data_IF_083999199804
#
_entry.id   IF_083999199804
#
_cell.length_a   1.000
_cell.length_b   1.000
_cell.length_c   1.000
_cell.angle_alpha   90.00
_cell.angle_beta   90.00
_cell.angle_gamma   90.00
#
_symmetry.space_group_name_H-M   'P 1'
#
loop_
_entity.id
_entity.type
_entity.pdbx_description
1 polymer ?
#
# COMPACT_ATOMS: atom_id res chain seq x y z
N UNK A 1 -66.60 -6.76 1.06
CA UNK A 1 -66.05 -8.66 0.94
C UNK A 1 -65.40 -8.38 -0.33
N UNK A 2 -65.56 -7.42 -1.11
CA UNK A 2 -65.03 -7.14 -2.33
C UNK A 2 -63.23 -6.67 -1.83
N UNK A 3 -63.20 -5.61 -1.10
CA UNK A 3 -61.93 -4.91 -0.88
C UNK A 3 -61.00 -6.07 -0.57
N UNK A 4 -61.62 -6.82 1.03
CA UNK A 4 -60.18 -7.90 1.10
C UNK A 4 -59.74 -8.44 -0.06
N UNK A 5 -60.76 -8.97 -0.66
CA UNK A 5 -60.18 -10.06 -1.99
C UNK A 5 -59.41 -9.32 -2.78
N UNK A 6 -59.38 -8.07 -3.08
CA UNK A 6 -58.91 -7.24 -3.86
C UNK A 6 -57.16 -7.20 -3.15
N UNK A 7 -56.95 -6.56 -2.08
CA UNK A 7 -56.07 -6.90 -1.02
C UNK A 7 -55.66 -7.91 -0.73
N UNK A 8 -56.11 -9.12 -0.60
CA UNK A 8 -55.33 -10.50 -0.50
C UNK A 8 -54.72 -10.74 -1.94
N UNK A 9 -55.75 -10.15 -3.18
CA UNK A 9 -54.61 -10.43 -4.82
C UNK A 9 -53.57 -9.49 -4.96
N UNK A 10 -53.30 -8.37 -4.09
CA UNK A 10 -52.24 -7.18 -4.41
C UNK A 10 -51.08 -7.53 -2.94
N UNK A 11 -51.34 -8.26 -2.35
CA UNK A 11 -50.69 -9.11 -1.18
C UNK A 11 -50.09 -10.43 -1.92
N UNK A 12 -50.78 -11.07 -2.21
CA UNK A 12 -49.90 -12.38 -2.96
C UNK A 12 -49.27 -11.93 -4.40
N UNK A 13 -49.72 -10.95 -4.86
CA UNK A 13 -49.05 -10.23 -6.09
C UNK A 13 -47.33 -9.85 -6.10
N UNK A 14 -47.70 -9.18 -4.49
CA UNK A 14 -46.15 -8.54 -3.99
C UNK A 14 -45.23 -9.33 -3.55
N UNK A 15 -45.68 -10.81 -3.06
CA UNK A 15 -44.88 -11.76 -3.04
C UNK A 15 -44.29 -12.61 -3.85
N UNK A 16 -45.33 -12.59 -4.72
CA UNK A 16 -44.76 -13.28 -6.07
C UNK A 16 -43.67 -12.75 -6.83
N UNK A 17 -43.64 -10.91 -7.05
CA UNK A 17 -42.83 -10.13 -7.02
C UNK A 17 -41.33 -10.55 -6.57
N UNK A 18 -41.69 -9.95 -5.06
CA UNK A 18 -40.11 -10.51 -4.17
C UNK A 18 -39.53 -11.72 -4.18
N UNK A 19 -40.19 -12.69 -4.61
CA UNK A 19 -39.87 -14.55 -4.62
C UNK A 19 -38.94 -14.00 -6.12
N UNK A 20 -39.97 -13.71 -6.76
CA UNK A 20 -39.00 -13.60 -8.31
C UNK A 20 -37.74 -12.20 -8.37
N UNK A 21 -37.63 -11.78 -7.83
CA UNK A 21 -36.50 -10.68 -7.19
C UNK A 21 -35.50 -11.43 -6.57
N UNK A 22 -35.67 -12.24 -5.87
CA UNK A 22 -35.07 -12.86 -4.84
C UNK A 22 -34.41 -14.18 -5.57
N UNK A 23 -35.30 -14.57 -6.30
CA UNK A 23 -34.73 -15.46 -7.30
C UNK A 23 -33.88 -15.02 -8.26
N UNK A 24 -34.00 -14.31 -8.89
CA UNK A 24 -32.83 -13.26 -9.85
C UNK A 24 -32.25 -12.70 -8.86
N UNK A 25 -31.93 -12.39 -7.79
CA UNK A 25 -30.68 -12.11 -6.67
C UNK A 25 -30.03 -13.48 -7.11
N UNK A 26 -30.48 -14.41 -6.16
CA UNK A 26 -30.08 -15.62 -6.17
C UNK A 26 -29.17 -16.02 -7.17
N UNK A 27 -30.06 -16.12 -8.11
CA UNK A 27 -28.97 -16.90 -9.42
C UNK A 27 -27.44 -15.60 -9.87
N UNK A 28 -28.18 -14.01 -9.99
CA UNK A 28 -27.11 -14.10 -10.29
C UNK A 28 -25.76 -13.71 -9.14
N UNK A 29 -26.32 -13.51 -7.94
CA UNK A 29 -25.38 -13.96 -6.90
C UNK A 29 -24.73 -15.37 -6.67
N UNK A 30 -25.54 -16.37 -7.40
CA UNK A 30 -24.74 -17.19 -7.70
C UNK A 30 -23.71 -17.79 -9.16
N UNK A 31 -23.96 -17.08 -10.19
CA UNK A 31 -23.63 -16.98 -11.22
C UNK A 31 -21.95 -16.08 -10.99
N UNK A 32 -22.42 -15.08 -9.89
CA UNK A 32 -20.99 -14.21 -9.37
C UNK A 32 -20.02 -15.17 -8.42
N UNK A 33 -20.69 -15.71 -8.12
CA UNK A 33 -19.83 -16.83 -7.27
C UNK A 33 -19.45 -17.75 -7.93
N UNK A 34 -19.53 -18.69 -9.01
CA UNK A 34 -19.04 -19.52 -9.94
C UNK A 34 -18.27 -18.81 -10.62
N UNK A 35 -18.12 -16.95 -10.97
CA UNK A 35 -17.37 -16.75 -11.97
C UNK A 35 -16.27 -16.91 -11.26
N UNK A 36 -14.76 -17.45 -12.74
CA UNK A 36 -13.54 -17.65 -11.62
C UNK A 36 -12.66 -16.80 -13.42
N UNK A 37 -12.64 -15.29 -12.91
CA UNK A 37 -11.88 -14.22 -14.11
C UNK A 37 -10.67 -15.21 -14.94
N UNK A 38 -10.63 -15.26 -15.79
CA UNK A 38 -9.59 -15.80 -16.58
C UNK A 38 -8.38 -14.95 -16.34
N UNK A 39 -7.39 -15.27 -15.84
CA UNK A 39 -6.67 -14.19 -15.45
C UNK A 39 -5.54 -14.47 -16.84
N UNK A 40 -5.16 -14.78 -17.58
CA UNK A 40 -4.20 -15.35 -18.43
C UNK A 40 -4.51 -14.50 -19.70
N UNK A 41 -5.68 -14.04 -20.09
CA UNK A 41 -6.07 -12.96 -20.75
C UNK A 41 -5.21 -11.40 -20.30
N UNK A 42 -5.74 -11.16 -18.76
CA UNK A 42 -4.76 -10.31 -17.74
C UNK A 42 -3.47 -10.46 -17.60
N UNK A 43 -2.78 -11.22 -17.72
CA UNK A 43 -1.53 -11.68 -17.60
C UNK A 43 -0.89 -10.57 -18.62
N UNK A 44 -0.85 -10.44 -20.07
CA UNK A 44 -0.77 -9.38 -20.81
C UNK A 44 0.63 -10.20 -20.79
N UNK A 45 1.51 -11.28 -21.26
CA UNK A 45 2.85 -11.47 -21.10
C UNK A 45 3.25 -11.47 -22.66
N UNK A 46 2.50 -11.24 -23.41
CA UNK A 46 3.67 -10.91 -25.07
C UNK A 46 3.52 -9.39 -24.60
N UNK A 47 3.41 -8.52 -24.20
CA UNK A 47 3.63 -7.22 -24.03
C UNK A 47 5.25 -7.04 -23.11
N UNK A 48 6.01 -7.92 -22.65
CA UNK A 48 7.20 -7.68 -22.09
C UNK A 48 7.71 -7.35 -23.46
N UNK A 49 8.94 -6.41 -23.30
CA UNK A 49 9.80 -6.30 -21.95
C UNK A 49 9.25 -5.22 -21.14
N UNK A 50 8.03 -4.54 -21.68
CA UNK A 50 7.26 -3.35 -21.47
C UNK A 50 6.10 -3.69 -20.49
N UNK A 51 7.13 -4.34 -19.56
CA UNK A 51 6.01 -5.10 -18.51
C UNK A 51 6.73 -5.18 -16.89
N UNK A 52 5.97 -5.66 -15.75
CA UNK A 52 6.14 -5.54 -14.46
C UNK A 52 7.33 -6.78 -14.62
N UNK A 53 7.05 -7.55 -15.24
CA UNK A 53 8.62 -8.88 -14.89
C UNK A 53 7.89 -10.10 -15.48
N UNK A 54 8.72 -11.19 -14.94
CA UNK A 54 8.80 -12.35 -15.84
C UNK A 54 8.84 -13.18 -14.62
N UNK A 55 9.26 -13.07 -13.35
CA UNK A 55 9.73 -13.96 -12.16
C UNK A 55 8.86 -14.67 -11.88
N UNK A 56 7.30 -14.74 -11.93
CA UNK A 56 6.46 -15.33 -11.53
C UNK A 56 5.99 -16.37 -12.31
N UNK A 57 6.39 -16.33 -13.97
CA UNK A 57 5.49 -17.08 -14.93
C UNK A 57 5.05 -18.08 -15.09
N UNK A 58 6.50 -18.95 -14.30
CA UNK A 58 6.78 -20.53 -14.39
C UNK A 58 5.66 -21.04 -13.41
N UNK A 59 5.32 -20.21 -12.29
CA UNK A 59 3.94 -20.69 -11.44
C UNK A 59 2.68 -20.17 -11.20
N UNK A 60 2.73 -18.99 -11.91
CA UNK A 60 1.37 -18.23 -11.83
C UNK A 60 0.31 -18.72 -12.39
N UNK A 61 0.30 -19.94 -13.27
CA UNK A 61 -0.58 -20.95 -13.12
C UNK A 61 -1.49 -22.05 -12.24
N UNK A 62 -0.05 -21.81 -11.12
CA UNK A 62 -0.67 -22.97 -10.23
C UNK A 62 -1.35 -22.32 -8.75
N UNK A 63 -1.64 -20.48 -8.77
CA UNK A 63 -2.34 -20.08 -8.25
C UNK A 63 -3.59 -20.19 -8.92
N UNK A 64 -4.37 -20.65 -7.19
CA UNK A 64 -5.76 -21.27 -7.69
C UNK A 64 -6.52 -19.80 -7.07
N UNK A 65 -7.49 -19.30 -8.33
CA UNK A 65 -7.94 -18.15 -8.29
C UNK A 65 -9.00 -18.43 -7.30
N UNK A 66 -9.21 -17.80 -5.71
CA UNK A 66 -10.59 -18.07 -4.82
C UNK A 66 -11.52 -17.20 -5.08
N UNK A 67 -12.78 -16.75 -5.53
CA UNK A 67 -13.51 -15.78 -5.23
C UNK A 67 -14.67 -17.16 -4.54
N UNK A 68 -14.13 -16.83 -3.06
CA UNK A 68 -14.93 -17.60 -2.49
C UNK A 68 -15.40 -16.87 -1.33
N UNK A 69 -14.84 -15.71 -0.78
CA UNK A 69 -15.06 -14.42 0.43
C UNK A 69 -16.09 -13.74 -0.43
N UNK A 70 -17.21 -12.98 0.64
CA UNK A 70 -17.83 -11.92 0.50
C UNK A 70 -16.97 -10.91 0.07
N UNK A 71 -15.88 -10.52 0.81
CA UNK A 71 -15.13 -9.23 0.66
C UNK A 71 -14.32 -9.39 -0.39
N UNK A 72 -13.47 -10.25 -1.36
CA UNK A 72 -13.11 -10.83 -2.38
C UNK A 72 -14.48 -10.20 -3.91
N UNK A 73 -15.46 -11.24 -3.43
CA UNK A 73 -15.92 -10.51 -4.00
C UNK A 73 -16.71 -8.97 -4.22
N UNK A 74 -16.90 -8.50 -2.58
CA UNK A 74 -16.89 -6.96 -3.03
C UNK A 74 -16.40 -6.20 -3.84
N UNK A 75 -14.77 -6.26 -3.21
CA UNK A 75 -13.47 -6.00 -3.95
C UNK A 75 -13.20 -5.75 -5.54
N UNK A 76 -13.88 -6.42 -6.15
CA UNK A 76 -13.73 -7.10 -7.16
C UNK A 76 -15.20 -6.45 -8.16
N UNK A 77 -15.81 -5.95 -7.51
CA UNK A 77 -17.57 -5.47 -7.93
C UNK A 77 -17.64 -4.21 -7.57
N UNK A 78 -17.20 -4.16 -6.65
CA UNK A 78 -16.71 -2.06 -6.06
C UNK A 78 -15.62 -1.49 -6.71
N UNK A 79 -14.55 -2.26 -7.51
CA UNK A 79 -14.13 -0.89 -8.16
C UNK A 79 -12.71 -0.83 -7.58
N UNK A 80 -11.92 -1.43 -6.86
CA UNK A 80 -11.01 -1.75 -6.17
C UNK A 80 -9.57 -2.36 -6.83
N UNK A 81 -9.04 -1.29 -7.83
CA UNK A 81 -8.00 -1.86 -8.89
C UNK A 81 -7.83 -3.19 -9.05
N UNK A 82 -7.88 -4.10 -10.15
CA UNK A 82 -7.98 -5.09 -11.00
C UNK A 82 -7.48 -6.12 -9.84
N UNK A 83 -7.64 -6.48 -8.86
CA UNK A 83 -7.38 -7.78 -7.75
C UNK A 83 -7.91 -8.47 -7.46
N UNK A 84 -7.42 -9.46 -7.54
CA UNK A 84 -7.59 -10.97 -7.67
C UNK A 84 -7.40 -11.91 -6.06
N UNK A 85 -7.62 -12.50 -5.50
CA UNK A 85 -7.03 -13.20 -4.30
C UNK A 85 -7.39 -14.71 -4.73
N UNK A 86 -6.24 -15.29 -4.43
CA UNK A 86 -5.72 -16.41 -4.96
C UNK A 86 -5.12 -17.32 -3.58
N UNK A 87 -4.78 -18.95 -3.68
CA UNK A 87 -4.11 -19.76 -2.87
C UNK A 87 -2.78 -19.82 -4.35
N UNK A 88 -1.81 -20.17 -3.44
CA UNK A 88 -0.52 -20.50 -4.13
C UNK A 88 0.16 -21.29 -3.10
N UNK A 89 0.87 -22.21 -2.95
CA UNK A 89 1.33 -23.31 -1.92
C UNK A 89 0.44 -23.56 -0.70
N UNK A 90 -0.65 -23.50 -0.36
CA UNK A 90 -1.38 -23.16 1.13
C UNK A 90 -1.68 -22.20 1.09
N UNK A 91 -0.67 -21.64 1.14
CA UNK A 91 -0.88 -19.55 1.50
C UNK A 91 -1.81 -18.64 0.50
N UNK A 92 -2.17 -18.12 1.34
CA UNK A 92 -3.02 -17.05 0.39
C UNK A 92 -2.03 -15.90 -0.25
N UNK A 93 -2.40 -15.46 -1.60
CA UNK A 93 -2.02 -14.79 -2.34
C UNK A 93 -2.80 -13.46 -2.91
N UNK A 94 -2.06 -12.91 -3.28
CA UNK A 94 -2.87 -11.13 -4.27
C UNK A 94 -2.33 -10.95 -5.22
N UNK A 95 -3.05 -10.94 -6.95
CA UNK A 95 -2.53 -10.75 -7.61
C UNK A 95 -3.01 -9.54 -8.39
N UNK A 96 -2.17 -8.61 -8.67
CA UNK A 96 -2.58 -7.39 -9.10
C UNK A 96 -1.71 -6.76 -10.41
N UNK A 97 -3.28 -5.89 -10.92
CA UNK A 97 -3.02 -5.61 -12.13
C UNK A 97 -2.69 -3.92 -11.80
N UNK A 98 -1.48 -3.49 -11.50
CA UNK A 98 -1.01 -1.94 -10.99
C UNK A 98 -1.55 -0.94 -11.53
N UNK A 99 -1.95 -0.71 -12.60
CA UNK A 99 -2.47 0.12 -13.45
C UNK A 99 -3.92 0.10 -14.23
N UNK A 100 -4.22 0.86 -14.10
CA UNK A 100 -6.10 1.28 -14.90
C UNK A 100 -5.59 0.86 -16.43
N UNK A 101 -6.69 0.25 -17.13
CA UNK A 101 -6.18 0.00 -18.79
C UNK A 101 -6.22 1.31 -19.46
N UNK A 102 -6.71 1.96 -19.19
CA UNK A 102 -6.85 3.26 -20.13
C UNK A 102 -5.55 3.80 -20.14
N UNK A 103 -4.88 3.72 -18.97
CA UNK A 103 -3.18 3.92 -18.42
C UNK A 103 -2.28 3.26 -19.23
N UNK A 104 -2.34 1.96 -19.11
CA UNK A 104 -1.78 0.59 -19.72
C UNK A 104 -1.33 1.15 -21.25
N UNK A 105 -2.96 1.10 -21.78
CA UNK A 105 -3.29 1.61 -23.28
C UNK A 105 -2.20 2.81 -24.13
N UNK A 106 -2.14 3.93 -22.85
CA UNK A 106 -1.60 5.60 -22.83
C UNK A 106 -0.51 5.10 -22.63
N UNK A 107 0.35 3.95 -22.24
CA UNK A 107 1.95 3.89 -22.07
C UNK A 107 1.96 2.99 -23.14
N UNK A 108 1.09 2.27 -23.52
CA UNK A 108 1.57 1.35 -24.67
C UNK A 108 1.50 1.75 -26.25
N UNK A 109 1.08 3.35 -26.23
CA UNK A 109 0.64 4.04 -27.38
C UNK A 109 2.15 4.68 -27.44
N UNK A 110 2.53 5.56 -26.34
CA UNK A 110 3.51 6.51 -25.75
C UNK A 110 5.22 5.39 -26.23
N UNK A 111 4.84 4.22 -25.69
CA UNK A 111 6.68 3.25 -26.02
C UNK A 111 6.73 2.80 -27.70
N UNK A 112 5.63 2.97 -28.28
CA UNK A 112 5.20 2.73 -29.49
C UNK A 112 5.40 3.29 -30.56
N UNK A 113 4.97 5.13 -30.12
CA UNK A 113 4.71 6.27 -31.07
C UNK A 113 6.31 6.86 -30.73
N UNK A 114 6.83 6.93 -29.95
CA UNK A 114 8.46 7.16 -29.27
C UNK A 114 9.92 6.47 -30.20
N UNK A 115 10.29 7.14 -30.86
CA UNK A 115 11.54 6.50 -31.63
C UNK A 115 12.40 5.81 -30.81
N UNK A 116 12.54 6.28 -29.27
CA UNK A 116 13.35 6.38 -28.36
C UNK A 116 12.95 5.02 -27.39
N UNK A 117 11.55 4.64 -27.47
CA UNK A 117 11.01 3.35 -27.26
C UNK A 117 10.61 2.53 -27.98
N UNK A 118 10.81 2.78 -29.16
CA UNK A 118 10.43 1.67 -30.49
C UNK A 118 11.46 0.49 -30.35
N UNK A 119 12.17 0.20 -30.03
CA UNK A 119 13.25 -0.87 -30.17
C UNK A 119 12.17 -1.75 -28.67
N UNK A 120 11.90 -1.42 -27.78
CA UNK A 120 10.64 -2.44 -26.87
C UNK A 120 9.73 -2.67 -27.10
N UNK A 121 8.90 -1.75 -27.68
CA UNK A 121 7.53 -1.97 -28.10
C UNK A 121 7.29 -3.12 -29.17
N UNK A 122 6.52 -3.68 -28.25
CA UNK A 122 6.13 -4.97 -28.82
C UNK A 122 5.85 -5.33 -30.18
N UNK A 123 5.10 -4.01 -30.83
CA UNK A 123 4.62 -4.51 -32.51
C UNK A 123 5.80 -4.21 -33.08
N UNK A 124 7.18 -4.04 -32.87
CA UNK A 124 8.15 -4.07 -33.49
C UNK A 124 9.23 -4.50 -33.12
N UNK A 125 9.42 -5.51 -32.15
CA UNK A 125 10.35 -6.17 -31.77
C UNK A 125 10.94 -8.01 -32.57
N UNK A 126 9.83 -7.77 -33.65
CA UNK A 126 10.06 -8.39 -34.80
C UNK A 126 11.26 -8.03 -35.92
N UNK A 127 11.26 -6.34 -35.61
CA UNK A 127 12.40 -5.81 -36.75
C UNK A 127 13.65 -5.50 -35.98
N UNK A 128 13.73 -5.35 -34.63
CA UNK A 128 14.86 -4.99 -34.39
C UNK A 128 16.17 -5.80 -33.76
N UNK A 129 16.01 -6.98 -34.35
CA UNK A 129 16.88 -8.44 -34.02
C UNK A 129 16.88 -8.26 -32.23
N UNK A 130 16.14 -8.11 -31.48
CA UNK A 130 16.10 -7.87 -29.90
C UNK A 130 17.19 -6.75 -29.35
N UNK A 131 17.73 -6.16 -30.31
CA UNK A 131 18.75 -4.98 -30.12
C UNK A 131 18.06 -3.56 -29.16
N UNK A 132 17.79 -3.79 -28.12
CA UNK A 132 17.74 -2.62 -26.77
C UNK A 132 18.98 -1.53 -26.78
N UNK A 133 18.98 -0.34 -27.54
CA UNK A 133 19.39 0.62 -27.46
C UNK A 133 19.63 1.91 -26.60
N UNK A 134 18.08 2.06 -26.15
CA UNK A 134 18.25 2.73 -24.98
C UNK A 134 18.72 2.76 -23.66
N UNK A 135 19.08 3.68 -23.13
CA UNK A 135 19.47 3.60 -21.85
C UNK A 135 18.73 3.85 -20.73
N UNK A 136 17.56 2.65 -20.59
CA UNK A 136 16.51 2.87 -19.30
C UNK A 136 17.15 3.45 -17.99
N UNK A 137 18.10 3.00 -17.38
CA UNK A 137 18.91 3.59 -16.53
C UNK A 137 18.56 5.34 -16.30
N UNK A 138 18.80 5.91 -17.07
CA UNK A 138 19.12 7.04 -17.64
C UNK A 138 17.71 7.69 -17.14
N UNK A 139 16.82 7.07 -17.55
CA UNK A 139 14.89 7.25 -17.71
C UNK A 139 14.58 7.00 -16.54
N UNK A 140 14.88 5.99 -15.63
CA UNK A 140 14.83 5.67 -13.90
C UNK A 140 15.38 6.74 -13.60
N UNK A 141 16.45 7.22 -13.00
CA UNK A 141 16.98 8.34 -12.96
C UNK A 141 16.68 9.36 -13.23
N UNK A 142 15.93 9.80 -14.26
CA UNK A 142 15.04 10.83 -14.49
C UNK A 142 13.48 11.28 -13.57
N UNK A 143 12.96 10.18 -13.97
CA UNK A 143 11.96 9.79 -13.64
C UNK A 143 11.57 10.37 -11.62
N UNK A 144 12.59 9.59 -10.97
CA UNK A 144 13.00 9.18 -9.56
C UNK A 144 13.34 10.81 -9.13
N UNK A 145 13.86 11.64 -10.10
CA UNK A 145 14.43 12.84 -9.70
C UNK A 145 13.93 13.97 -9.92
N UNK A 146 12.71 13.94 -10.65
CA UNK A 146 12.10 15.07 -10.81
C UNK A 146 10.54 14.90 -9.89
N UNK A 147 10.45 16.10 -9.68
CA UNK A 147 9.25 16.36 -8.79
C UNK A 147 8.36 15.87 -9.15
N UNK A 148 6.88 15.18 -8.91
CA UNK A 148 5.70 15.08 -9.88
C UNK A 148 5.01 16.07 -10.01
N UNK A 149 5.37 16.94 -11.07
CA UNK A 149 4.88 17.88 -11.32
C UNK A 149 4.27 17.69 -13.05
N UNK A 150 4.34 16.76 -13.44
CA UNK A 150 3.82 16.42 -14.57
C UNK A 150 3.63 14.66 -14.17
N UNK A 151 2.07 14.51 -14.79
CA UNK A 151 1.18 13.51 -15.01
C UNK A 151 0.62 12.63 -13.62
N UNK A 152 -0.75 12.48 -13.63
CA UNK A 152 -1.64 11.89 -12.57
C UNK A 152 -1.33 10.56 -12.00
N UNK A 153 0.09 10.30 -12.41
CA UNK A 153 1.08 8.56 -11.56
C UNK A 153 1.56 8.73 -10.40
N UNK A 154 1.24 7.76 -9.78
CA UNK A 154 1.95 7.33 -8.30
C UNK A 154 3.38 7.12 -8.31
N UNK A 155 3.91 7.66 -7.60
CA UNK A 155 5.55 7.98 -7.87
C UNK A 155 6.72 7.66 -6.34
N UNK A 156 7.63 6.86 -7.15
CA UNK A 156 8.78 6.52 -6.37
C UNK A 156 9.64 7.53 -7.08
N UNK A 157 9.77 8.59 -5.00
CA UNK A 157 10.55 9.74 -5.04
C UNK A 157 12.33 9.29 -4.13
N UNK A 158 13.19 9.83 -5.08
CA UNK A 158 14.37 9.55 -4.39
C UNK A 158 15.39 10.73 -4.13
N UNK A 159 15.35 11.48 -2.44
CA UNK A 159 15.78 12.87 -2.78
C UNK A 159 16.86 13.09 -1.97
N UNK A 160 17.70 14.17 -1.55
CA UNK A 160 18.02 15.18 -2.07
C UNK A 160 18.70 14.60 -3.34
N UNK A 161 19.12 13.68 -3.94
CA UNK A 161 19.92 13.46 -4.88
C UNK A 161 19.50 12.32 -5.04
N UNK A 162 19.88 11.75 -6.63
CA UNK A 162 19.40 10.09 -7.19
C UNK A 162 20.79 9.22 -7.05
N UNK A 163 22.09 9.79 -6.73
CA UNK A 163 23.84 9.48 -7.09
C UNK A 163 23.68 7.56 -6.52
N UNK A 164 22.77 7.18 -4.91
CA UNK A 164 23.03 6.31 -4.27
C UNK A 164 21.73 5.19 -4.97
N UNK A 165 21.15 5.81 -6.31
CA UNK A 165 19.75 5.01 -6.64
C UNK A 165 20.60 3.18 -6.70
N UNK A 166 21.73 3.01 -7.27
CA UNK A 166 22.30 1.41 -7.00
C UNK A 166 22.24 0.95 -5.89
N UNK A 167 22.47 1.98 -4.47
CA UNK A 167 22.33 0.95 -3.85
C UNK A 167 20.89 0.98 -3.44
N UNK A 168 20.10 1.53 -3.65
CA UNK A 168 18.41 1.29 -3.30
C UNK A 168 18.05 0.30 -3.79
N UNK A 169 18.34 0.23 -5.01
CA UNK A 169 17.69 -0.90 -6.12
C UNK A 169 19.01 -2.12 -6.05
N UNK A 170 19.84 -2.30 -5.44
CA UNK A 170 20.88 -3.18 -5.36
C UNK A 170 20.36 -4.95 -4.89
N UNK A 171 19.47 -4.77 -3.86
CA UNK A 171 18.68 -6.07 -3.73
C UNK A 171 17.88 -6.48 -5.28
N UNK A 172 16.97 -5.53 -5.93
CA UNK A 172 16.49 -5.93 -7.15
C UNK A 172 17.79 -6.78 -8.00
N UNK A 173 18.62 -5.90 -8.10
CA UNK A 173 19.79 -6.51 -9.11
C UNK A 173 20.58 -7.91 -8.69
N UNK A 174 20.53 -7.98 -7.59
CA UNK A 174 20.78 -9.44 -7.06
C UNK A 174 19.77 -10.46 -7.03
N UNK A 175 18.54 -10.29 -6.74
CA UNK A 175 17.50 -11.32 -6.86
C UNK A 175 17.66 -11.62 -7.88
N UNK A 176 17.11 -10.73 -9.00
CA UNK A 176 16.83 -10.73 -10.42
C UNK A 176 17.82 -11.17 -11.31
N UNK A 177 19.13 -11.36 -10.63
CA UNK A 177 20.78 -11.31 -11.36
C UNK A 177 21.13 -12.25 -12.87
N UNK A 178 20.03 -13.24 -12.97
CA UNK A 178 19.67 -14.24 -13.88
C UNK A 178 18.80 -13.54 -15.16
N UNK A 179 18.03 -12.75 -15.17
CA UNK A 179 17.59 -11.72 -15.85
C UNK A 179 18.55 -10.66 -16.48
N UNK A 180 18.10 -10.71 -18.00
CA UNK A 180 19.38 -9.18 -18.59
C UNK A 180 19.39 -8.33 -18.13
N UNK A 181 20.09 -7.64 -17.63
CA UNK A 181 20.54 -5.98 -16.98
C UNK A 181 19.58 -5.20 -17.79
N UNK A 182 19.79 -4.99 -18.98
CA UNK A 182 19.04 -4.19 -20.17
C UNK A 182 17.41 -4.65 -20.07
N UNK A 183 17.06 -5.83 -19.61
CA UNK A 183 15.64 -6.23 -19.84
C UNK A 183 15.02 -5.54 -18.26
N UNK A 184 16.20 -5.77 -17.52
CA UNK A 184 15.85 -5.51 -15.74
C UNK A 184 15.24 -4.15 -16.05
N UNK A 185 16.32 -3.21 -16.16
CA UNK A 185 16.45 -2.13 -16.59
C UNK A 185 15.36 -1.69 -17.12
N UNK A 186 14.49 -2.07 -18.07
CA UNK A 186 13.28 -2.06 -18.70
C UNK A 186 12.19 -2.07 -17.17
N UNK A 187 12.29 -2.98 -16.89
CA UNK A 187 11.23 -3.54 -16.07
C UNK A 187 11.16 -2.82 -14.63
N UNK A 188 12.43 -2.26 -14.14
CA UNK A 188 12.57 -0.86 -13.13
C UNK A 188 11.85 0.21 -13.91
N UNK A 189 12.18 0.72 -14.95
CA UNK A 189 11.34 1.84 -15.67
C UNK A 189 10.04 1.81 -15.64
N UNK A 190 9.06 0.55 -16.62
CA UNK A 190 7.89 0.64 -15.86
C UNK A 190 7.87 0.68 -14.84
N UNK A 191 8.24 0.12 -13.91
CA UNK A 191 7.32 -0.13 -12.19
C UNK A 191 7.48 1.41 -11.94
N UNK A 192 8.86 2.38 -11.96
CA UNK A 192 9.12 3.77 -12.14
C UNK A 192 7.72 4.28 -12.29
N UNK A 193 7.32 3.84 -13.55
CA UNK A 193 6.34 5.09 -14.20
C UNK A 193 5.29 4.89 -14.07
N UNK A 194 4.68 3.43 -13.82
CA UNK A 194 3.64 3.10 -13.63
C UNK A 194 3.08 2.56 -12.27
N UNK A 195 3.78 2.35 -11.47
CA UNK A 195 3.42 1.41 -10.24
C UNK A 195 4.59 1.23 -9.35
N UNK A 196 5.18 2.12 -8.33
CA UNK A 196 6.75 1.48 -7.79
C UNK A 196 6.68 0.40 -6.69
N UNK A 197 5.29 -0.11 -6.49
CA UNK A 197 5.13 -0.61 -5.33
C UNK A 197 5.92 -1.97 -5.44
N UNK A 198 6.15 -2.59 -6.34
CA UNK A 198 6.75 -4.02 -6.44
C UNK A 198 8.60 -3.72 -6.67
N UNK A 199 8.78 -2.41 -7.05
CA UNK A 199 10.05 -2.26 -6.68
C UNK A 199 10.49 -2.15 -5.05
N UNK A 200 9.19 -1.45 -4.44
CA UNK A 200 9.43 -0.91 -2.89
C UNK A 200 9.42 -2.77 -2.06
N UNK A 201 8.05 -3.55 -2.60
CA UNK A 201 7.83 -4.72 -1.78
C UNK A 201 9.19 -5.14 -1.80
N UNK A 202 10.38 -5.42 -2.90
CA UNK A 202 11.42 -5.95 -3.07
C UNK A 202 12.93 -5.10 -2.10
N UNK A 203 12.77 -4.02 -2.41
CA UNK A 203 13.41 -3.03 -1.42
C UNK A 203 13.37 -3.45 0.17
N UNK A 204 12.12 -3.28 0.53
CA UNK A 204 11.76 -3.36 1.72
C UNK A 204 11.42 -4.60 1.89
N UNK A 205 12.15 -5.85 1.99
CA UNK A 205 11.50 -7.23 1.98
C UNK A 205 10.78 -7.82 3.43
N UNK A 206 10.21 -8.43 3.03
CA UNK A 206 8.77 -9.02 4.20
C UNK A 206 10.09 -9.96 5.18
N UNK A 207 11.03 -10.54 4.74
CA UNK A 207 11.57 -11.40 4.97
C UNK A 207 12.64 -10.74 6.23
N UNK A 208 12.79 -9.32 5.83
CA UNK A 208 14.00 -8.82 6.74
C UNK A 208 13.03 -8.01 7.67
N UNK A 209 11.91 -8.38 8.03
CA UNK A 209 11.12 -7.74 8.82
C UNK A 209 10.30 -6.39 9.15
N UNK A 210 10.21 -6.33 7.41
CA UNK A 210 9.55 -4.74 6.67
C UNK A 210 8.17 -5.02 7.17
N UNK A 211 7.51 -4.10 7.53
CA UNK A 211 5.67 -4.17 7.46
C UNK A 211 5.56 -3.96 6.55
N UNK A 212 5.65 -4.56 5.30
CA UNK A 212 4.76 -4.63 4.12
C UNK A 212 4.70 -6.18 3.82
N UNK A 213 3.34 -6.20 2.70
CA UNK A 213 3.82 -7.83 2.37
C UNK A 213 4.95 -8.21 1.50
N UNK A 214 4.94 -9.69 1.67
CA UNK A 214 6.31 -10.65 0.71
C UNK A 214 5.30 -10.42 -0.63
N UNK A 215 6.94 -9.88 -1.48
CA UNK A 215 6.47 -10.00 -2.66
C UNK A 215 7.15 -11.51 -3.31
N UNK A 216 6.05 -11.81 -3.99
CA UNK A 216 6.74 -13.73 -4.77
C UNK A 216 7.28 -13.31 -6.14
N UNK A 217 6.41 -12.80 -6.96
CA UNK A 217 7.43 -12.25 -8.57
C UNK A 217 5.98 -11.16 -8.98
N UNK A 218 6.32 -11.63 -10.28
CA UNK A 218 5.85 -10.72 -11.68
C UNK A 218 4.96 -11.86 -12.76
N UNK A 219 4.31 -11.67 -13.16
CA UNK A 219 3.91 -12.19 -14.53
C UNK A 219 3.25 -10.93 -15.80
N UNK A 220 4.29 -10.55 -16.75
CA UNK A 220 3.53 -9.89 -17.58
C UNK A 220 3.13 -8.47 -16.69
N UNK A 221 1.93 -7.88 -16.69
CA UNK A 221 1.39 -6.91 -16.01
C UNK A 221 0.76 -7.31 -14.54
N UNK A 222 0.97 -8.77 -14.38
CA UNK A 222 0.69 -9.21 -12.93
C UNK A 222 1.46 -9.01 -12.14
N UNK A 223 1.34 -8.41 -10.71
CA UNK A 223 2.40 -9.00 -9.63
C UNK A 223 1.33 -10.01 -8.61
N UNK A 224 2.29 -10.71 -8.45
CA UNK A 224 1.68 -11.93 -7.13
C UNK A 224 2.60 -11.41 -5.91
N UNK A 225 1.92 -11.21 -4.60
CA UNK A 225 2.00 -10.52 -3.34
C UNK A 225 1.19 -11.21 -2.10
N UNK A 226 1.49 -11.27 -1.09
CA UNK A 226 0.96 -12.07 0.03
C UNK A 226 -0.29 -11.19 0.35
N UNK A 227 -1.45 -11.94 0.81
CA UNK A 227 -2.45 -11.57 1.27
C UNK A 227 -2.22 -11.55 2.67
N UNK A 228 -2.39 -10.30 3.44
CA UNK A 228 -1.84 -10.10 4.71
C UNK A 228 -2.71 -10.59 5.86
N UNK A 229 -4.06 -10.07 5.46
CA UNK A 229 -5.44 -9.78 6.07
C UNK A 229 -6.57 -8.88 5.88
N UNK A 230 -7.32 -8.57 6.57
CA UNK A 230 -8.28 -7.80 6.20
C UNK A 230 -7.66 -6.38 6.96
N UNK A 231 -8.49 -5.20 5.92
CA UNK A 231 -8.09 -3.98 6.39
C UNK A 231 -7.86 -3.77 7.77
N UNK A 232 -7.28 -2.88 8.60
CA UNK A 232 -7.11 -2.11 9.63
C UNK A 232 -8.78 -1.44 10.35
N UNK A 233 -9.61 -1.14 9.44
CA UNK A 233 -10.96 -0.63 9.64
C UNK A 233 -11.89 -1.97 10.37
N UNK A 234 -11.28 -3.03 9.48
CA UNK A 234 -12.10 -4.43 10.24
C UNK A 234 -12.02 -4.92 11.97
N UNK A 235 -10.78 -3.88 11.85
CA UNK A 235 -10.49 -4.36 13.50
C UNK A 235 -10.96 -2.95 14.21
N UNK A 236 -11.80 -2.11 13.92
CA UNK A 236 -12.27 -0.67 15.01
C UNK A 236 -12.99 -1.22 16.15
N UNK A 237 -13.94 -2.29 15.56
CA UNK A 237 -14.52 -2.38 17.08
C UNK A 237 -14.15 -3.85 17.84
N UNK A 238 -13.00 -4.11 17.63
CA UNK A 238 -12.09 -5.25 18.79
C UNK A 238 -12.06 -4.96 19.82
N UNK A 239 -11.75 -6.12 20.41
CA UNK A 239 -11.47 -5.76 22.43
C UNK A 239 -9.99 -4.52 22.31
N UNK A 240 -10.28 -3.73 23.17
CA UNK A 240 -9.33 -2.83 23.65
C UNK A 240 -7.65 -3.28 23.46
N UNK A 241 -7.48 -3.85 24.47
CA UNK A 241 -6.41 -5.05 23.98
C UNK A 241 -5.52 -5.50 22.62
N UNK A 242 -6.48 -5.98 21.98
CA UNK A 242 -6.32 -5.97 20.81
C UNK A 242 -5.95 -5.01 19.23
N UNK A 243 -6.52 -3.94 19.82
CA UNK A 243 -5.97 -2.67 18.99
C UNK A 243 -5.50 -2.13 19.57
N UNK A 244 -4.83 -1.89 20.99
CA UNK A 244 -3.50 -1.38 21.81
C UNK A 244 -2.06 -2.01 20.89
N UNK A 245 -2.40 -3.43 20.71
CA UNK A 245 -1.06 -4.45 20.03
C UNK A 245 -1.13 -4.01 18.60
N UNK A 246 -2.16 -3.99 18.14
CA UNK A 246 -2.48 -3.02 16.84
C UNK A 246 -1.57 -1.57 17.07
N UNK A 247 -1.77 -0.66 17.23
CA UNK A 247 -1.15 0.28 17.48
C UNK A 247 0.13 0.71 17.73
N UNK A 248 0.70 -0.85 18.55
CA UNK A 248 1.80 -0.94 19.17
C UNK A 248 2.73 -1.08 17.99
N UNK A 249 2.05 -1.94 16.77
CA UNK A 249 2.67 -2.42 15.43
C UNK A 249 2.80 -1.09 14.61
N UNK A 250 1.92 -0.34 14.64
CA UNK A 250 2.01 0.69 14.15
C UNK A 250 3.13 1.78 13.77
N UNK A 251 3.29 2.20 15.25
CA UNK A 251 4.45 2.72 16.10
C UNK A 251 5.70 2.17 15.39
N UNK A 252 5.91 0.75 15.92
CA UNK A 252 6.73 -0.08 15.53
C UNK A 252 7.45 0.20 13.65
N UNK A 253 6.22 0.20 13.00
CA UNK A 253 6.22 0.43 11.88
C UNK A 253 6.81 1.85 11.65
N UNK A 254 6.23 2.91 11.91
CA UNK A 254 7.00 4.16 11.78
C UNK A 254 8.26 4.71 11.98
N UNK A 255 8.71 3.36 12.98
CA UNK A 255 10.59 3.49 13.42
C UNK A 255 11.15 2.70 12.42
N UNK A 256 10.60 1.88 12.24
CA UNK A 256 11.12 0.72 10.68
C UNK A 256 11.55 2.14 9.78
N UNK A 257 10.24 2.66 9.44
CA UNK A 257 10.53 2.87 8.06
C UNK A 257 11.16 4.55 8.22
N UNK A 258 11.00 5.04 8.93
CA UNK A 258 11.99 5.82 9.29
C UNK A 258 13.82 5.80 9.95
N UNK A 259 13.80 4.69 9.93
CA UNK A 259 15.44 5.07 11.06
C UNK A 259 15.63 2.89 10.43
N UNK A 260 15.75 2.38 10.53
CA UNK A 260 15.73 0.89 10.13
C UNK A 260 16.69 0.62 9.17
N UNK A 261 16.94 1.28 8.11
CA UNK A 261 17.99 2.10 7.00
C UNK A 261 18.83 2.91 7.08
N UNK A 262 20.26 2.81 7.68
CA UNK A 262 21.07 3.92 7.96
C UNK A 262 21.46 4.64 6.68
N UNK A 263 21.26 4.46 5.47
CA UNK A 263 21.47 5.14 4.37
C UNK A 263 19.96 5.83 4.18
N UNK A 264 18.79 5.03 4.12
CA UNK A 264 17.90 5.87 3.48
C UNK A 264 16.74 5.54 4.57
N UNK A 265 15.66 7.01 4.49
CA UNK A 265 14.51 6.96 5.27
C UNK A 265 13.29 6.66 4.01
N UNK A 266 12.27 5.85 4.46
CA UNK A 266 10.91 5.68 3.39
C UNK A 266 10.12 6.23 4.61
N UNK A 267 9.54 7.31 3.42
CA UNK A 267 8.58 8.73 4.39
C UNK A 267 7.36 8.03 3.00
N UNK A 268 5.92 7.21 3.89
CA UNK A 268 4.76 6.80 3.52
C UNK A 268 4.09 8.46 3.44
N UNK A 269 3.37 8.68 2.31
CA UNK A 269 2.74 9.78 1.52
C UNK A 269 0.95 9.42 1.58
N UNK A 270 0.28 7.72 1.30
CA UNK A 270 -0.74 7.50 1.52
C UNK A 270 -1.30 6.92 2.97
N UNK A 271 -0.84 6.89 3.90
CA UNK A 271 -1.59 6.57 4.85
C UNK A 271 -3.00 6.09 5.15
N UNK A 272 -3.48 5.60 5.09
CA UNK A 272 -4.98 5.26 5.73
C UNK A 272 -5.56 3.85 6.00
N UNK A 273 -6.41 3.53 6.47
CA UNK A 273 -6.99 2.36 7.60
C UNK A 273 -7.47 1.18 6.65
N UNK A 274 -7.27 1.68 5.21
CA UNK A 274 -7.67 0.56 4.25
C UNK A 274 -6.65 0.41 3.51
N UNK A 275 -5.44 1.26 3.53
CA UNK A 275 -4.09 0.98 3.35
C UNK A 275 -3.11 0.14 4.12
N UNK A 276 -3.71 -0.22 5.20
CA UNK A 276 -3.00 -1.28 6.08
C UNK A 276 -3.72 -2.32 6.61
N UNK A 277 -3.13 -3.38 6.32
CA UNK A 277 -3.67 -5.09 6.68
C UNK A 277 -2.99 -5.40 8.15
N UNK A 278 -3.98 -6.52 8.33
CA UNK A 278 -3.40 -6.98 9.79
C UNK A 278 -3.42 -8.85 9.55
N UNK A 279 -1.99 -8.90 9.82
CA UNK A 279 -1.83 -10.24 9.70
C UNK A 279 -2.60 -11.48 10.84
N UNK A 280 -2.63 -12.45 10.69
CA UNK A 280 -3.33 -13.82 12.11
C UNK A 280 -2.12 -13.72 13.53
N UNK A 281 -1.02 -12.79 13.50
CA UNK A 281 -0.55 -12.50 14.36
C UNK A 281 -0.82 -11.27 15.02
N UNK A 282 -1.67 -10.31 14.72
CA UNK A 282 -2.00 -9.20 14.66
C UNK A 282 -0.55 -7.88 14.53
N UNK A 283 0.04 -8.60 13.68
CA UNK A 283 1.01 -7.52 12.92
C UNK A 283 0.73 -6.82 12.03
N UNK A 284 0.42 -5.60 11.65
CA UNK A 284 0.42 -4.54 10.60
C UNK A 284 0.92 -4.53 9.51
N UNK A 285 0.94 -4.26 8.17
CA UNK A 285 1.35 -4.23 7.17
C UNK A 285 0.98 -2.96 5.85
N UNK A 286 1.31 -2.42 5.41
CA UNK A 286 1.12 -1.34 4.36
C UNK A 286 0.94 -2.20 3.21
N UNK A 287 -0.09 -2.25 2.93
CA UNK A 287 -0.47 -3.02 1.43
C UNK A 287 -0.62 -1.96 0.10
N UNK A 288 -0.23 -0.73 0.27
CA UNK A 288 -0.19 0.09 -0.95
C UNK A 288 0.90 0.89 -0.53
N UNK A 289 1.90 1.02 -1.33
CA UNK A 289 2.95 1.26 -1.58
C UNK A 289 3.19 2.07 -2.61
N UNK A 290 2.16 2.74 -3.29
CA UNK A 290 2.40 3.31 -4.86
C UNK A 290 2.91 4.96 -4.73
N UNK A 291 2.75 4.92 -3.82
CA UNK A 291 3.28 6.61 -3.21
C UNK A 291 4.39 6.77 -1.85
N UNK A 292 5.78 6.66 -1.94
CA UNK A 292 6.84 6.68 -1.21
C UNK A 292 7.58 7.96 -1.77
N UNK A 293 8.34 8.57 -0.89
CA UNK A 293 9.62 9.91 -0.64
C UNK A 293 10.83 9.00 0.04
N UNK A 294 11.46 8.41 -0.76
CA UNK A 294 13.38 8.14 -0.36
C UNK A 294 14.06 9.05 0.25
N UNK A 295 14.23 9.83 0.92
CA UNK A 295 15.45 10.23 1.65
C UNK A 295 16.49 9.68 1.58
N UNK A 296 17.81 9.60 1.10
CA UNK A 296 18.97 9.58 1.09
C UNK A 296 20.09 9.99 2.53
N UNK A 297 20.19 9.58 3.44
CA UNK A 297 20.92 10.02 4.00
C UNK A 297 22.22 10.26 3.92
N UNK A 298 22.89 9.45 3.24
CA UNK A 298 24.01 9.65 2.80
C UNK A 298 24.89 10.14 1.90
N UNK A 299 24.64 12.02 2.02
CA UNK A 299 24.59 12.72 1.06
C UNK A 299 26.04 13.23 1.61
N UNK A 300 26.84 14.29 0.63
CA UNK A 300 28.02 15.14 0.89
C UNK A 300 27.55 16.29 1.20
N UNK A 301 28.51 17.30 2.34
CA UNK A 301 28.42 18.31 2.78
C UNK A 301 27.17 19.39 2.03
N UNK A 302 27.83 19.42 0.74
CA UNK A 302 27.90 19.95 -0.22
C UNK A 302 26.68 19.98 -0.88
N UNK A 303 25.91 18.87 -0.65
CA UNK A 303 24.33 18.50 -1.11
C UNK A 303 23.46 18.98 0.42
N UNK A 304 23.89 19.04 1.71
CA UNK A 304 23.08 19.30 2.55
C UNK A 304 22.41 20.88 2.43
N UNK A 305 21.09 21.07 2.75
CA UNK A 305 20.27 22.03 3.32
C UNK A 305 21.35 22.95 4.30
N UNK A 306 20.63 23.83 4.95
CA UNK A 306 20.88 24.32 6.04
C UNK A 306 20.31 23.87 7.19
N UNK A 307 19.35 23.23 6.90
CA UNK A 307 17.90 22.33 7.78
C UNK A 307 18.78 20.93 8.04
N UNK A 308 19.51 20.26 7.13
CA UNK A 308 19.47 19.23 6.95
C UNK A 308 19.89 18.01 8.21
N UNK A 309 20.66 19.16 9.32
CA UNK A 309 20.66 18.20 10.47
C UNK A 309 19.56 18.49 12.07
N UNK A 310 18.40 19.41 11.38
CA UNK A 310 17.92 19.37 12.04
C UNK A 310 16.41 18.23 12.03
N UNK A 311 15.50 18.35 12.85
CA UNK A 311 14.33 17.52 12.50
C UNK A 311 13.29 17.95 11.78
N UNK A 312 12.94 17.71 10.75
CA UNK A 312 11.80 18.23 10.26
C UNK A 312 10.44 17.73 11.22
N UNK A 313 10.29 18.29 10.96
CA UNK A 313 8.85 18.51 11.84
C UNK A 313 7.64 18.70 10.86
N UNK A 314 6.84 18.07 10.59
CA UNK A 314 5.19 18.07 9.94
C UNK A 314 4.46 19.09 10.57
N UNK A 315 3.86 20.53 9.90
CA UNK A 315 3.14 21.51 10.48
C UNK A 315 2.03 21.90 9.99
N UNK A 316 1.61 20.97 8.34
CA UNK A 316 1.19 21.05 7.32
C UNK A 316 -0.29 21.04 8.16
N UNK A 317 -1.23 21.45 7.75
CA UNK A 317 -2.52 21.93 8.09
C UNK A 317 -3.70 22.12 7.31
N UNK A 318 -4.40 21.48 6.59
CA UNK A 318 -4.97 22.08 5.47
C UNK A 318 -7.13 21.77 6.63
N UNK A 319 -7.46 22.75 5.86
CA UNK A 319 -8.91 22.69 6.28
C UNK A 319 -9.75 21.06 6.34
N UNK A 320 -9.02 20.12 5.81
CA UNK A 320 -10.07 18.67 5.79
C UNK A 320 -8.79 18.20 7.32
N UNK A 321 -9.77 17.79 8.32
CA UNK A 321 -9.23 17.02 9.49
C UNK A 321 -8.60 15.76 9.02
N UNK A 322 -9.29 15.02 8.06
CA UNK A 322 -9.00 13.66 7.43
C UNK A 322 -7.67 13.36 6.43
N UNK A 323 -7.56 14.68 5.98
CA UNK A 323 -6.77 14.47 4.73
C UNK A 323 -4.97 14.32 5.27
N UNK A 324 -4.10 13.91 4.80
CA UNK A 324 -2.90 13.77 5.12
C UNK A 324 -2.24 15.15 4.15
N UNK A 325 -1.37 15.50 4.79
CA UNK A 325 -0.65 17.31 4.71
C UNK A 325 0.43 16.87 5.17
N UNK A 326 1.21 17.18 3.75
CA UNK A 326 2.85 17.41 3.84
C UNK A 326 3.57 17.91 2.66
N UNK A 327 4.72 18.29 3.00
CA UNK A 327 5.76 19.20 2.30
C UNK A 327 6.79 17.99 1.74
N UNK A 328 6.69 17.74 0.62
CA UNK A 328 7.64 16.30 -0.07
C UNK A 328 9.35 17.41 -0.38
N UNK A 329 8.97 18.68 -0.13
CA UNK A 329 10.26 19.71 -0.18
C UNK A 329 10.33 19.34 1.22
N UNK A 330 10.44 19.62 2.59
CA UNK A 330 10.75 19.93 3.43
C UNK A 330 11.24 18.87 4.01
N UNK A 331 10.17 17.42 3.54
CA UNK A 331 10.88 15.94 3.90
C UNK A 331 12.26 16.02 3.44
N UNK A 332 12.30 16.05 1.95
CA UNK A 332 13.73 16.13 1.42
C UNK A 332 14.69 16.83 1.79
N UNK A 333 14.52 17.74 2.06
CA UNK A 333 15.40 18.55 2.88
C UNK A 333 15.72 18.87 4.42
N UNK A 334 15.89 17.44 4.87
CA UNK A 334 15.96 17.02 5.82
C UNK A 334 17.09 15.49 6.23
N UNK A 335 17.30 15.20 7.06
CA UNK A 335 18.21 14.18 7.41
C UNK A 335 16.54 12.89 7.94
N UNK A 336 16.44 13.46 8.78
CA UNK A 336 15.33 12.69 9.32
C UNK A 336 14.02 13.69 9.41
N UNK A 337 12.52 13.28 9.51
CA UNK A 337 11.11 13.76 8.99
C UNK A 337 10.38 13.02 10.40
N UNK A 338 9.54 13.29 11.22
CA UNK A 338 8.56 12.66 11.72
C UNK A 338 7.30 12.34 11.09
N UNK A 339 7.36 12.25 9.57
CA UNK A 339 6.29 12.32 8.90
C UNK A 339 5.74 10.69 9.10
N UNK A 340 5.96 9.86 9.01
CA UNK A 340 5.58 8.89 9.18
C UNK A 340 4.48 8.57 10.63
N UNK A 341 5.64 9.12 11.76
CA UNK A 341 4.82 9.17 13.00
C UNK A 341 3.34 10.48 12.98
N UNK A 342 3.70 11.25 12.35
CA UNK A 342 2.82 12.19 11.99
C UNK A 342 1.61 11.26 11.34
N UNK A 343 1.30 10.76 10.13
CA UNK A 343 0.56 10.14 9.48
C UNK A 343 -0.04 9.03 9.88
N UNK A 344 0.68 8.19 11.20
CA UNK A 344 -0.03 6.81 11.87
C UNK A 344 -1.10 7.90 12.86
N UNK A 345 -0.13 8.82 13.62
CA UNK A 345 -0.86 9.66 14.71
C UNK A 345 -2.14 10.56 14.32
N UNK A 346 -2.08 11.26 13.24
CA UNK A 346 -2.80 12.08 12.97
C UNK A 346 -4.58 10.99 12.52
N UNK A 347 -3.66 10.51 11.32
CA UNK A 347 -5.05 9.53 10.64
C UNK A 347 -5.58 8.35 11.44
N UNK A 348 -4.33 7.93 12.23
CA UNK A 348 -5.41 6.69 12.91
C UNK A 348 -5.52 6.48 14.05
N UNK A 349 -4.84 7.46 15.09
CA UNK A 349 -4.87 7.92 16.58
C UNK A 349 -5.64 8.82 17.06
N UNK A 350 -5.85 9.65 16.35
CA UNK A 350 -6.76 11.09 16.68
C UNK A 350 -7.78 10.94 17.20
N UNK A 351 -8.58 11.57 17.93
CA UNK A 351 -9.32 11.37 19.14
C UNK A 351 -10.66 12.02 18.65
N UNK A 352 -10.56 12.47 16.99
CA UNK A 352 -11.91 12.97 16.77
C UNK A 352 -13.00 12.33 16.45
N UNK A 353 -13.85 12.27 17.23
CA UNK A 353 -15.37 11.52 17.23
C UNK A 353 -16.07 11.99 15.33
N UNK A 354 -16.02 13.18 15.17
CA UNK A 354 -16.51 13.27 13.91
C UNK A 354 -15.60 12.69 12.52
N UNK A 355 -14.79 11.57 12.62
CA UNK A 355 -13.55 11.20 11.70
C UNK A 355 -14.92 10.06 11.09
N UNK A 356 -14.62 9.83 9.81
CA UNK A 356 -15.80 9.49 9.09
C UNK A 356 -15.60 7.50 8.95
N UNK A 357 -14.37 7.81 9.14
CA UNK A 357 -13.42 6.13 8.70
C UNK A 357 -13.51 5.22 10.21
N UNK A 358 -12.39 6.19 11.27
CA UNK A 358 -12.31 5.60 12.58
C UNK A 358 -12.42 6.91 13.83
N UNK A 359 -13.70 6.91 13.67
CA UNK A 359 -14.03 7.84 14.80
C UNK A 359 -13.59 7.64 16.49
N UNK A 360 -12.86 8.51 17.16
CA UNK A 360 -12.24 8.96 18.29
C UNK A 360 -10.81 8.09 17.92
N UNK A 361 -10.38 7.22 16.68
CA UNK A 361 -8.94 7.15 16.46
C UNK A 361 -9.15 4.99 17.17
N UNK A 362 -7.92 4.50 16.55
CA UNK A 362 -7.75 3.10 16.56
C UNK A 362 -8.25 2.74 18.40
N UNK A 363 -7.61 3.84 19.66
CA UNK A 363 -7.82 4.11 20.60
C UNK A 363 -8.25 4.01 21.68
N UNK A 364 -9.97 4.42 20.80
CA UNK A 364 -11.39 4.81 21.36
C UNK A 364 -11.79 3.72 22.59
N UNK A 365 -12.77 4.30 23.22
CA UNK A 365 -13.29 3.39 24.36
C UNK A 365 -12.37 2.92 25.38
N UNK A 366 -11.51 3.42 25.82
CA UNK A 366 -10.10 2.70 26.99
C UNK A 366 -11.34 2.10 28.29
N UNK A 367 -11.01 1.14 28.35
CA UNK A 367 -11.47 0.49 29.91
C UNK A 367 -11.15 1.66 30.74
N UNK A 368 -11.86 1.56 31.86
CA UNK A 368 -11.99 2.13 33.16
C UNK A 368 -10.53 1.69 33.84
N UNK A 369 -10.84 0.60 34.30
CA UNK A 369 -9.40 0.07 35.11
C UNK A 369 -7.60 0.54 33.91
N UNK A 370 -8.18 0.48 32.74
CA UNK A 370 -6.81 0.88 32.32
C UNK A 370 -6.61 2.42 32.08
N UNK A 371 -7.71 2.93 31.86
CA UNK A 371 -7.65 4.11 32.28
C UNK A 371 -7.05 5.25 33.53
N UNK A 372 -7.42 4.26 34.62
CA UNK A 372 -7.51 4.47 36.16
C UNK A 372 -5.66 4.59 36.12
N UNK A 373 -5.47 3.13 36.10
CA UNK A 373 -4.00 2.69 36.12
C UNK A 373 -2.80 3.71 35.17
N UNK A 374 -3.51 4.04 34.24
CA UNK A 374 -2.47 4.65 32.85
C UNK A 374 -2.99 6.00 32.28
N UNK A 375 -2.92 6.69 33.03
CA UNK A 375 -3.80 8.11 32.92
C UNK A 375 -2.88 8.89 31.47
N UNK A 376 -1.92 8.89 31.04
CA UNK A 376 -0.94 9.47 30.33
C UNK A 376 -0.57 8.86 28.72
N UNK A 377 -1.60 7.91 28.85
CA UNK A 377 -2.16 7.15 27.45
C UNK A 377 -2.76 8.25 26.57
N UNK A 378 -3.69 9.05 26.96
CA UNK A 378 -4.24 9.96 26.15
C UNK A 378 -3.41 11.22 25.89
N UNK A 379 -2.61 11.68 26.91
CA UNK A 379 -1.60 12.32 26.76
C UNK A 379 -0.92 12.40 25.93
N UNK A 380 -0.42 11.08 25.84
CA UNK A 380 0.77 10.81 24.96
C UNK A 380 0.47 10.69 23.41
N UNK A 381 -1.09 10.33 23.16
CA UNK A 381 -1.70 10.07 21.76
C UNK A 381 -2.16 11.94 21.71
N UNK A 382 -2.50 12.70 22.11
CA UNK A 382 -2.34 14.33 22.25
C UNK A 382 -1.32 14.88 21.72
N UNK A 383 -0.35 14.09 22.19
CA UNK A 383 1.32 14.85 22.03
C UNK A 383 2.01 14.28 20.78
N UNK A 384 0.87 12.95 19.96
CA UNK A 384 1.75 12.40 19.07
C UNK A 384 1.27 13.21 17.60
N UNK A 385 0.04 13.41 18.28
CA UNK A 385 -0.89 14.22 17.00
C UNK A 385 -0.34 15.87 17.00
N UNK A 386 -0.42 16.43 18.05
CA UNK A 386 -0.38 17.50 17.85
C UNK A 386 0.87 17.89 19.02
N UNK A 387 2.34 17.91 18.97
CA UNK A 387 3.25 18.27 19.42
C UNK A 387 3.04 19.54 20.44
N UNK A 388 3.59 19.33 21.84
CA UNK A 388 3.58 20.36 22.88
C UNK A 388 4.90 20.67 22.97
N UNK A 389 6.19 21.54 23.03
CA UNK A 389 7.19 21.77 23.43
C UNK A 389 7.40 21.29 25.40
N UNK A 390 8.32 20.72 25.80
CA UNK A 390 9.32 20.23 24.81
C UNK A 390 9.33 18.74 24.33
N UNK A 391 8.08 17.89 24.42
CA UNK A 391 8.09 16.59 23.70
C UNK A 391 7.89 15.98 22.61
N UNK A 392 8.55 15.75 21.57
CA UNK A 392 8.45 15.64 20.38
C UNK A 392 7.70 14.43 20.21
N UNK A 393 6.77 14.51 18.55
CA UNK A 393 5.97 13.66 17.89
C UNK A 393 6.64 12.27 18.50
N UNK A 394 7.80 12.08 17.75
CA UNK A 394 8.36 10.79 17.92
C UNK A 394 9.28 10.05 19.27
N UNK A 395 9.30 11.44 20.18
CA UNK A 395 9.47 10.85 21.39
C UNK A 395 7.85 10.10 22.43
N UNK A 396 6.85 10.89 22.14
CA UNK A 396 5.89 10.57 22.68
C UNK A 396 5.25 9.80 21.97
N UNK A 397 5.01 9.41 20.40
CA UNK A 397 4.99 7.70 19.80
C UNK A 397 5.70 7.25 20.47
N UNK A 398 6.95 7.29 21.12
CA UNK A 398 7.85 5.94 21.92
C UNK A 398 7.55 5.70 22.82
N UNK A 399 7.21 6.55 23.52
CA UNK A 399 6.73 6.42 24.85
C UNK A 399 5.10 5.67 25.26
N UNK A 400 4.42 6.46 23.83
CA UNK A 400 3.39 5.59 23.57
C UNK A 400 3.25 4.62 23.72
N UNK A 401 3.84 3.46 22.61
CA UNK A 401 4.62 2.47 22.06
C UNK A 401 5.04 1.61 23.37
N UNK A 402 6.01 2.11 24.10
CA UNK A 402 6.41 1.38 25.07
C UNK A 402 5.21 0.97 26.09
N UNK A 403 4.19 2.08 26.56
CA UNK A 403 3.17 1.84 27.47
C UNK A 403 2.57 0.63 27.13
N UNK A 404 2.04 1.26 25.97
CA UNK A 404 0.91 0.30 25.16
C UNK A 404 1.50 -1.50 25.28
N UNK A 405 3.16 -1.62 25.00
CA UNK A 405 3.73 -2.93 25.41
C UNK A 405 3.70 -3.31 26.95
N UNK A 406 4.08 -2.23 27.77
CA UNK A 406 3.51 -2.70 28.90
C UNK A 406 2.18 -3.61 29.10
N UNK A 407 1.25 -2.82 28.74
CA UNK A 407 -0.11 -3.19 29.24
C UNK A 407 -1.15 -4.29 28.87
N UNK A 408 -0.19 -4.98 27.64
CA UNK A 408 -0.09 -6.31 26.69
C UNK A 408 0.43 -6.78 27.21
N UNK A 409 1.79 -6.99 27.82
CA UNK A 409 2.44 -7.94 28.00
C UNK A 409 1.58 -8.44 29.89
N UNK A 410 1.40 -7.38 30.48
CA UNK A 410 0.70 -7.30 31.88
C UNK A 410 -0.94 -8.22 31.67
N UNK A 411 -1.48 -7.86 30.33
CA UNK A 411 -2.97 -8.85 30.71
C UNK A 411 -2.60 -10.43 29.53
N UNK A 412 -1.08 -10.67 28.77
CA UNK A 412 -0.91 -12.11 28.53
C UNK A 412 -0.35 -12.45 29.43
N UNK A 413 -0.23 -11.83 30.67
CA UNK A 413 -0.19 -13.27 31.78
C UNK A 413 -1.19 -13.43 32.64
N UNK A 414 -1.80 -12.48 32.52
CA UNK A 414 -3.00 -12.81 33.53
C UNK A 414 -4.04 -14.25 32.95
N UNK A 415 -3.81 -14.69 31.68
CA UNK A 415 -4.83 -15.21 30.82
C UNK A 415 -3.56 -16.75 30.94
#
# INVERSE_FOLDING_TARGET
>A
MLLSYIYNILKFKKWEILSFLAILIALKWFTIFTFQPNIHHSIELHKCPVCFGTSACNYIHEVDIALRDVYSVFAYFFGIKNVFFGVFNGSRVVLKKLAQNFELDEFDRMTCEDEVFFDVCTKSIKRTNNKINANFREFVEKEISTSPVRNNFNGLKLCPTVKHLNALLNNIYYNERDTDRKILDVYIWVLTVLNPEPLLLQILSADEGWPVPKYFGACGRIVVEEYVGLPLTAYYNEPWLRRAKLTSSLLDAAYKFTYKNENFGFYLTDVSADNVAVDSADNIKFVDLENIIVVDKSITPTERSTTWNQLQVNTENFSCPECLAFSSTDICNHKVSDHNYYAICKILLTLNINNSILPGGLLHDMPADIFESYPDIQHLIQQCVHPQTPLSRIDAAIELKKLLDIIIRKHERIK
#
